data_IF_506976312476
#
_entry.id   IF_506976312476
#
_cell.length_a   1.000
_cell.length_b   1.000
_cell.length_c   1.000
_cell.angle_alpha   90.00
_cell.angle_beta   90.00
_cell.angle_gamma   90.00
#
_symmetry.space_group_name_H-M   'P 1'
#
loop_
_entity.id
_entity.type
_entity.pdbx_description
1 polymer ?
#
# COMPACT_ATOMS: atom_id res chain seq x y z
N UNK A 1 -4.95 -8.92 -12.25
CA UNK A 1 -5.25 -9.54 -11.29
C UNK A 1 -4.31 -8.81 -10.22
N UNK A 2 -3.84 -8.52 -8.62
CA UNK A 2 -2.94 -9.12 -8.17
C UNK A 2 -3.44 -9.88 -6.91
N UNK A 3 -2.19 -10.95 -6.11
CA UNK A 3 -2.95 -11.71 -5.33
C UNK A 3 -2.37 -11.15 -3.60
N UNK A 4 -3.77 -11.48 -2.45
CA UNK A 4 -3.55 -11.36 -1.37
C UNK A 4 -3.70 -12.50 -0.27
N UNK A 5 -2.39 -12.82 0.29
CA UNK A 5 -2.23 -14.13 1.13
C UNK A 5 -2.36 -13.48 1.96
N UNK A 6 -3.56 -14.54 2.45
CA UNK A 6 -4.34 -14.51 4.01
C UNK A 6 -4.51 -15.22 4.55
N UNK A 7 -5.34 -15.11 5.78
CA UNK A 7 -6.80 -16.37 6.29
C UNK A 7 -7.90 -15.97 6.15
N UNK A 8 -8.49 -17.50 5.96
CA UNK A 8 -9.95 -17.43 6.09
C UNK A 8 -10.66 -16.52 6.80
N UNK A 9 -10.71 -16.06 8.01
CA UNK A 9 -11.15 -15.02 9.22
C UNK A 9 -10.84 -13.75 8.26
N UNK A 10 -9.89 -13.54 7.69
CA UNK A 10 -9.09 -12.19 7.17
C UNK A 10 -10.40 -12.01 5.77
N UNK A 11 -10.24 -13.18 4.87
CA UNK A 11 -11.06 -13.17 3.62
C UNK A 11 -12.83 -12.33 4.14
N UNK A 12 -12.95 -12.89 5.05
CA UNK A 12 -14.42 -13.16 5.68
C UNK A 12 -14.89 -11.49 5.96
N UNK A 13 -14.09 -10.96 6.86
CA UNK A 13 -13.62 -9.65 7.16
C UNK A 13 -13.57 -8.42 6.02
N UNK A 14 -12.94 -8.81 4.83
CA UNK A 14 -12.74 -8.47 3.64
C UNK A 14 -13.95 -8.28 2.92
N UNK A 15 -14.69 -9.35 2.47
CA UNK A 15 -15.84 -9.50 1.57
C UNK A 15 -16.69 -9.00 2.70
N UNK A 16 -17.19 -8.84 4.17
CA UNK A 16 -18.06 -7.55 4.91
C UNK A 16 -17.73 -6.67 5.15
N UNK A 17 -16.60 -6.02 4.66
CA UNK A 17 -16.59 -4.80 5.13
C UNK A 17 -15.97 -3.93 3.84
N UNK A 18 -15.95 -4.64 2.72
CA UNK A 18 -14.86 -4.21 1.50
C UNK A 18 -14.22 -3.32 1.96
N UNK A 19 -12.96 -3.74 2.32
CA UNK A 19 -12.06 -2.37 2.73
C UNK A 19 -10.30 -4.16 2.68
N UNK A 20 -9.63 -2.92 2.88
CA UNK A 20 -8.52 -3.59 2.63
C UNK A 20 -7.71 -2.85 4.52
N UNK A 21 -6.88 -3.36 4.80
CA UNK A 21 -6.20 -2.33 6.00
C UNK A 21 -4.59 -2.60 6.18
N UNK A 22 -4.56 -1.33 5.10
CA UNK A 22 -2.99 -0.86 4.67
C UNK A 22 -2.39 -0.33 6.38
N UNK A 23 -1.76 -1.09 6.85
CA UNK A 23 -0.67 -0.83 7.93
C UNK A 23 0.29 -0.28 7.80
N UNK A 24 0.79 0.49 8.94
CA UNK A 24 1.81 1.52 8.91
C UNK A 24 3.05 0.74 8.82
N UNK A 25 3.91 1.22 8.05
CA UNK A 25 5.27 0.82 7.66
C UNK A 25 6.46 0.19 8.48
N UNK A 26 6.37 1.15 9.70
CA UNK A 26 7.22 0.56 10.57
C UNK A 26 6.55 -0.70 10.91
N UNK A 27 5.40 -0.83 11.24
CA UNK A 27 4.36 -2.04 11.77
C UNK A 27 4.68 -3.69 11.14
N UNK A 28 5.43 -3.41 9.86
CA UNK A 28 5.68 -4.51 8.85
C UNK A 28 6.85 -5.91 9.37
N UNK A 29 6.31 -7.07 8.92
CA UNK A 29 7.34 -7.81 9.17
C UNK A 29 9.06 -7.25 8.57
N UNK A 30 9.46 -6.65 8.11
CA UNK A 30 10.73 -5.90 6.92
C UNK A 30 11.05 -4.70 7.54
N UNK A 31 11.03 -4.67 9.06
CA UNK A 31 11.40 -3.09 9.50
C UNK A 31 12.83 -2.78 8.63
N UNK A 32 13.66 -3.66 7.93
CA UNK A 32 14.89 -2.98 7.54
C UNK A 32 14.41 -2.69 5.47
N UNK A 33 12.93 -2.26 5.01
CA UNK A 33 12.97 -1.70 3.82
C UNK A 33 13.34 -0.69 3.77
N UNK A 34 13.16 0.22 4.48
CA UNK A 34 13.09 1.53 4.38
C UNK A 34 14.61 2.06 4.22
N UNK A 35 15.11 1.51 5.27
CA UNK A 35 16.60 1.78 5.87
C UNK A 35 17.59 1.49 4.67
N UNK A 36 17.06 0.00 4.00
CA UNK A 36 17.92 -0.19 2.92
C UNK A 36 17.47 0.99 1.75
N UNK A 37 16.56 1.01 1.41
CA UNK A 37 16.11 2.58 0.09
C UNK A 37 17.12 3.59 0.87
N UNK A 38 16.91 3.99 2.44
CA UNK A 38 17.42 5.48 2.11
C UNK A 38 19.27 5.37 2.30
N UNK A 39 19.62 4.30 2.89
CA UNK A 39 20.73 4.33 2.51
C UNK A 39 21.37 4.36 0.88
N UNK A 40 20.52 3.63 -0.01
CA UNK A 40 21.00 3.79 -1.23
C UNK A 40 20.73 4.99 -2.10
N UNK A 41 19.64 5.94 -1.48
CA UNK A 41 19.47 7.39 -1.66
C UNK A 41 20.56 8.22 -1.08
N UNK A 42 21.31 8.01 0.50
CA UNK A 42 22.01 8.84 1.02
C UNK A 42 23.40 8.47 0.07
N UNK A 43 23.49 7.57 -0.22
CA UNK A 43 24.75 7.69 -1.09
C UNK A 43 24.75 8.11 -2.17
N UNK A 44 23.89 8.07 -3.61
CA UNK A 44 23.56 9.01 -4.31
C UNK A 44 23.42 10.53 -4.22
N UNK A 45 22.67 10.97 -2.84
CA UNK A 45 22.91 12.14 -2.39
C UNK A 45 24.17 13.05 -2.14
N UNK A 46 24.82 12.00 -1.58
CA UNK A 46 26.51 12.03 -1.57
C UNK A 46 27.59 11.98 -2.38
N UNK A 47 27.17 11.64 -3.31
CA UNK A 47 28.10 11.12 -4.66
C UNK A 47 27.46 12.51 -5.78
N UNK A 48 26.47 12.62 -5.92
CA UNK A 48 25.78 14.28 -6.72
C UNK A 48 26.63 15.25 -6.13
N UNK A 49 26.20 15.68 -4.58
CA UNK A 49 26.99 17.17 -3.81
C UNK A 49 28.63 17.13 -4.22
N UNK A 50 29.02 15.48 -3.98
CA UNK A 50 30.63 15.63 -4.07
C UNK A 50 30.91 16.20 -5.55
N UNK A 51 30.36 16.53 -6.64
CA UNK A 51 30.62 17.21 -7.99
C UNK A 51 30.98 18.13 -8.02
N UNK A 52 32.36 18.53 -8.64
CA UNK A 52 32.37 20.26 -9.21
C UNK A 52 31.00 20.49 -10.37
N UNK A 53 30.66 21.76 -9.95
CA UNK A 53 29.88 22.32 -10.27
C UNK A 53 28.00 21.94 -9.60
N UNK A 54 28.25 21.05 -8.70
CA UNK A 54 27.10 20.84 -8.36
C UNK A 54 25.98 21.61 -7.97
N UNK A 55 24.93 22.08 -7.86
CA UNK A 55 23.47 23.10 -7.46
C UNK A 55 23.15 22.93 -6.44
N UNK A 56 23.25 24.15 -5.84
CA UNK A 56 23.26 24.42 -4.30
C UNK A 56 22.37 23.47 -3.78
N UNK A 57 21.17 23.38 -4.26
CA UNK A 57 19.91 22.61 -3.93
C UNK A 57 20.68 21.29 -3.43
N UNK A 58 21.16 20.60 -4.59
CA UNK A 58 21.51 19.05 -4.28
C UNK A 58 22.79 18.96 -3.03
N UNK A 59 23.26 20.01 -2.57
CA UNK A 59 23.66 20.02 -1.42
C UNK A 59 23.18 20.25 -0.41
N UNK A 60 22.70 21.57 -0.50
CA UNK A 60 21.68 21.39 0.93
C UNK A 60 20.46 20.38 1.25
N UNK A 61 19.91 19.40 0.15
CA UNK A 61 18.98 18.56 0.29
C UNK A 61 20.19 17.17 1.20
N UNK A 62 21.49 17.21 0.60
CA UNK A 62 22.22 16.01 1.27
C UNK A 62 22.26 16.32 2.55
N UNK A 63 22.80 17.39 3.20
CA UNK A 63 23.14 18.31 3.98
C UNK A 63 21.70 18.14 5.06
N UNK A 64 20.68 18.21 4.69
CA UNK A 64 19.26 17.96 5.45
C UNK A 64 19.32 16.62 5.48
N UNK A 65 19.41 15.48 4.34
CA UNK A 65 18.77 14.44 4.47
C UNK A 65 19.70 13.76 5.63
N UNK A 66 20.85 13.71 5.33
CA UNK A 66 21.67 12.59 6.97
C UNK A 66 21.70 13.24 8.08
N UNK A 67 20.61 14.29 8.00
CA UNK A 67 20.10 14.47 9.59
C UNK A 67 19.00 14.01 9.69
N UNK A 68 17.90 14.24 8.67
CA UNK A 68 16.68 13.45 8.31
C UNK A 68 16.56 11.71 8.26
N UNK A 69 17.90 11.01 8.05
CA UNK A 69 18.07 9.91 7.95
C UNK A 69 18.32 9.15 9.56
N UNK A 70 19.17 9.74 10.56
CA UNK A 70 19.29 9.72 11.91
C UNK A 70 17.85 9.94 12.89
N UNK A 71 16.54 10.06 12.42
CA UNK A 71 16.11 11.28 13.49
C UNK A 71 14.79 9.84 13.21
N UNK A 72 14.35 9.74 14.58
CA UNK A 72 13.15 8.77 14.90
C UNK A 72 11.47 9.36 14.22
N UNK A 73 11.38 9.40 13.13
CA UNK A 73 9.88 9.27 12.76
C UNK A 73 8.94 8.73 13.28
N UNK A 74 7.53 9.69 13.87
CA UNK A 74 6.48 9.39 14.42
C UNK A 74 5.63 8.15 13.22
N UNK A 75 4.82 7.04 13.62
CA UNK A 75 4.61 6.42 12.89
C UNK A 75 3.71 7.34 11.72
N UNK A 76 2.90 8.23 12.46
CA UNK A 76 2.20 8.94 11.91
C UNK A 76 2.40 9.95 10.45
N UNK A 77 3.76 9.92 10.67
CA UNK A 77 4.47 10.93 9.46
C UNK A 77 5.42 9.88 8.95
N UNK A 78 4.68 8.14 8.69
CA UNK A 78 4.81 7.15 8.19
C UNK A 78 4.06 6.72 6.75
N UNK A 79 4.21 6.13 5.60
CA UNK A 79 3.33 5.53 5.44
C UNK A 79 2.43 4.01 5.53
N UNK A 80 0.93 4.08 4.52
CA UNK A 80 0.54 2.67 5.14
C UNK A 80 0.42 1.66 4.06
N UNK A 81 0.54 0.49 4.12
CA UNK A 81 0.55 -0.31 3.13
C UNK A 81 -0.50 -1.07 3.10
N UNK A 82 -0.40 -1.99 2.06
CA UNK A 82 -1.47 -3.40 1.80
C UNK A 82 -0.33 -3.87 0.67
N UNK A 83 -0.07 -5.16 0.93
CA UNK A 83 1.19 -5.69 -0.26
C UNK A 83 0.12 -7.28 -0.63
N UNK A 84 0.97 -6.96 -2.25
CA UNK A 84 -0.18 -8.51 -3.24
C UNK A 84 0.85 -8.32 -3.52
N UNK A 85 0.79 -9.48 -4.30
CA UNK A 85 1.94 -10.90 -5.32
C UNK A 85 1.36 -10.50 -6.19
N UNK A 86 2.08 -10.89 -7.30
CA UNK A 86 1.63 -11.02 -9.06
C UNK A 86 1.32 -12.52 -9.10
N UNK A 87 2.16 -13.42 -7.90
CA UNK A 87 2.12 -15.00 -8.32
C UNK A 87 1.11 -15.57 -7.31
N UNK A 88 0.14 -16.10 -8.46
CA UNK A 88 -1.02 -16.80 -7.32
C UNK A 88 0.13 -18.13 -7.13
N UNK A 89 -0.75 -19.07 -6.24
CA UNK A 89 -0.04 -20.69 -5.43
C UNK A 89 1.70 -20.59 -5.25
N UNK A 90 1.76 -19.45 -4.53
CA UNK A 90 3.34 -19.49 -4.54
C UNK A 90 3.66 -20.23 -2.79
N UNK A 91 4.33 -21.52 -2.86
CA UNK A 91 4.73 -22.15 -1.66
C UNK A 91 5.51 -20.93 -0.31
N UNK A 92 5.92 -20.16 -0.85
CA UNK A 92 7.08 -18.63 0.02
C UNK A 92 6.01 -18.46 0.75
N UNK A 93 4.90 -17.76 -0.29
CA UNK A 93 3.95 -16.97 0.19
C UNK A 93 3.11 -17.71 1.46
N UNK A 94 2.24 -18.61 0.28
CA UNK A 94 1.89 -19.80 2.22
C UNK A 94 2.35 -19.97 3.03
N UNK A 95 3.90 -20.02 3.29
CA UNK A 95 4.13 -20.24 4.68
C UNK A 95 4.36 -19.26 5.30
N UNK A 96 4.71 -17.76 4.50
CA UNK A 96 4.84 -16.62 5.75
C UNK A 96 3.61 -16.21 5.96
N UNK A 97 2.52 -16.23 4.90
CA UNK A 97 1.23 -15.55 5.64
C UNK A 97 0.24 -15.95 6.18
N UNK A 98 0.17 -17.84 5.68
CA UNK A 98 -1.01 -18.08 5.73
C UNK A 98 -0.48 -19.52 6.89
N UNK A 99 -0.48 -19.28 7.78
CA UNK A 99 -0.31 -20.20 9.35
C UNK A 99 -0.91 -21.24 9.09
N UNK A 100 -0.76 -22.41 9.26
CA UNK A 100 -2.19 -23.70 9.94
C UNK A 100 -3.52 -23.91 9.06
N UNK A 101 -2.60 -24.04 7.96
CA UNK A 101 -3.68 -24.96 6.79
C UNK A 101 -4.89 -23.94 7.16
N UNK A 102 -4.78 -22.31 7.48
CA UNK A 102 -6.53 -22.31 7.49
C UNK A 102 -6.36 -20.47 6.29
N UNK A 103 -5.38 -20.63 4.85
CA UNK A 103 -5.01 -19.88 4.30
C UNK A 103 -5.69 -19.68 3.39
N UNK A 104 -5.67 -18.38 2.88
CA UNK A 104 -6.58 -18.64 1.34
C UNK A 104 -5.61 -17.25 0.70
N UNK A 105 -5.62 -17.39 -0.57
CA UNK A 105 -5.11 -16.41 -1.51
C UNK A 105 -6.18 -15.50 -2.51
N UNK A 106 -6.50 -14.21 -2.06
CA UNK A 106 -7.52 -13.80 -2.79
C UNK A 106 -7.24 -12.72 -4.39
N UNK A 107 -7.25 -13.11 -5.42
CA UNK A 107 -7.54 -12.98 -6.75
C UNK A 107 -8.11 -11.52 -6.79
N UNK A 108 -7.44 -10.53 -6.62
CA UNK A 108 -7.84 -8.88 -6.61
C UNK A 108 -7.84 -8.26 -7.88
N UNK A 109 -8.96 -7.94 -8.45
CA UNK A 109 -8.87 -6.62 -9.49
C UNK A 109 -8.02 -5.49 -9.54
N UNK A 110 -7.40 -5.28 -10.59
CA UNK A 110 -6.39 -4.52 -10.26
C UNK A 110 -6.40 -2.86 -10.35
N UNK A 111 -7.95 -2.32 -11.40
CA UNK A 111 -8.42 -1.53 -11.42
C UNK A 111 -9.59 -0.95 -10.43
N UNK A 112 -10.18 -1.99 -9.88
CA UNK A 112 -10.69 -2.06 -8.59
C UNK A 112 -9.67 -1.00 -7.72
N UNK A 113 -8.28 -1.60 -7.37
CA UNK A 113 -7.04 -0.65 -6.35
C UNK A 113 -7.13 0.08 -6.72
N UNK A 114 -6.91 0.67 -8.53
CA UNK A 114 -6.40 2.24 -8.60
C UNK A 114 -7.38 2.97 -8.41
N UNK A 115 -8.70 2.77 -7.92
CA UNK A 115 -9.45 3.40 -7.56
C UNK A 115 -10.05 3.74 -5.84
N UNK A 116 -9.27 2.70 -5.40
CA UNK A 116 -9.17 2.67 -3.40
C UNK A 116 -9.06 3.67 -3.20
N UNK A 117 -9.56 4.40 -2.04
CA UNK A 117 -9.39 5.67 -1.09
C UNK A 117 -9.45 5.40 0.53
N UNK A 118 -8.85 6.18 0.93
CA UNK A 118 -9.03 5.78 2.65
C UNK A 118 -10.82 6.37 2.76
N UNK A 119 -10.93 5.47 3.94
CA UNK A 119 -12.48 5.43 4.47
C UNK A 119 -11.98 6.49 5.59
N UNK A 120 -12.82 7.06 6.00
CA UNK A 120 -12.99 8.30 7.22
C UNK A 120 -13.50 7.17 8.86
N UNK A 121 -13.06 7.32 9.79
CA UNK A 121 -13.72 6.41 10.42
C UNK A 121 -15.34 6.64 11.14
N UNK A 122 -15.85 8.07 10.76
CA UNK A 122 -17.29 8.20 11.25
C UNK A 122 -17.99 8.01 10.32
N UNK A 123 -17.47 7.58 8.79
CA UNK A 123 -18.50 7.85 7.53
C UNK A 123 -18.54 9.05 6.80
N UNK A 124 -17.63 10.05 7.62
CA UNK A 124 -17.99 11.53 7.28
C UNK A 124 -17.22 11.78 5.92
N UNK A 125 -17.61 12.55 5.45
CA UNK A 125 -16.74 12.88 3.78
C UNK A 125 -15.06 13.25 4.32
N UNK A 126 -14.24 13.16 3.90
CA UNK A 126 -12.75 13.57 4.05
C UNK A 126 -12.84 15.19 3.97
N UNK A 127 -14.05 15.10 2.38
CA UNK A 127 -13.78 16.88 1.81
C UNK A 127 -14.98 17.78 3.10
N UNK A 128 -15.46 17.37 3.83
CA UNK A 128 -16.10 18.40 4.27
C UNK A 128 -15.91 19.52 5.07
N UNK A 129 -14.53 19.57 5.22
CA UNK A 129 -13.69 20.70 6.06
C UNK A 129 -12.39 20.70 4.35
N UNK A 130 -12.88 22.17 4.06
CA UNK A 130 -11.64 23.19 3.45
C UNK A 130 -10.73 23.11 2.92
N UNK A 131 -9.85 22.54 3.98
CA UNK A 131 -8.04 22.25 4.54
C UNK A 131 -7.86 20.69 4.48
N UNK A 132 -8.53 20.23 4.73
CA UNK A 132 -8.35 18.10 4.68
C UNK A 132 -8.15 18.00 3.63
N UNK A 133 -6.33 17.46 3.06
CA UNK A 133 -6.19 16.76 1.92
C UNK A 133 -5.99 15.38 2.44
N UNK A 134 -7.16 14.50 1.47
CA UNK A 134 -7.43 12.57 1.58
C UNK A 134 -6.25 12.50 1.38
N UNK A 135 -5.60 11.53 2.22
CA UNK A 135 -4.46 10.92 2.17
C UNK A 135 -4.23 9.94 0.37
N UNK A 136 -3.11 10.40 -0.38
CA UNK A 136 -3.43 10.24 -1.18
C UNK A 136 -3.16 8.45 -0.85
N UNK A 137 -3.99 7.48 -2.19
CA UNK A 137 -4.09 6.25 -2.44
C UNK A 137 -2.81 6.08 -3.63
N UNK A 138 -1.75 5.17 -3.94
CA UNK A 138 -1.16 4.92 -4.93
C UNK A 138 -1.14 3.08 -4.78
N UNK A 139 -1.52 2.44 -6.24
CA UNK A 139 -1.28 1.07 -6.38
C UNK A 139 -0.29 1.28 -7.60
N UNK A 140 0.87 0.36 -7.03
CA UNK A 140 2.19 0.03 -7.54
C UNK A 140 3.18 -1.09 -7.51
N UNK A 141 3.27 -0.95 -8.42
CA UNK A 141 4.46 -2.79 -8.37
C UNK A 141 5.73 -2.15 -7.80
N UNK A 142 6.28 -3.16 -6.51
CA UNK A 142 7.58 -2.85 -5.86
C UNK A 142 8.72 -2.74 -6.56
N UNK A 143 9.75 -2.02 -6.18
CA UNK A 143 10.82 -1.86 -7.55
C UNK A 143 12.27 -2.82 -5.91
N UNK A 144 12.85 -3.66 -6.53
CA UNK A 144 13.81 -4.42 -6.47
C UNK A 144 15.21 -4.10 -6.09
N UNK A 145 15.60 -2.72 -5.26
CA UNK A 145 16.93 -2.07 -5.79
C UNK A 145 18.23 -2.08 -4.98
N UNK A 146 19.13 -2.13 -5.72
CA UNK A 146 20.44 -2.43 -5.05
C UNK A 146 22.08 -1.07 -5.19
N UNK A 147 22.72 -1.21 -4.94
CA UNK A 147 24.14 -0.54 -4.91
C UNK A 147 24.31 -0.13 -6.45
N UNK A 148 23.82 -1.47 -7.10
CA UNK A 148 24.28 -1.40 -8.64
C UNK A 148 23.22 -0.70 -9.73
N UNK A 149 22.16 -0.43 -9.11
CA UNK A 149 20.98 0.43 -9.81
C UNK A 149 21.08 2.00 -9.60
N UNK A 150 22.06 2.69 -9.33
CA UNK A 150 22.76 3.96 -9.43
C UNK A 150 21.60 4.54 -10.25
N UNK A 151 21.78 4.48 -11.12
CA UNK A 151 21.25 5.89 -12.53
C UNK A 151 19.18 5.33 -12.67
N UNK A 152 19.01 4.54 -11.76
CA UNK A 152 17.71 4.62 -11.76
C UNK A 152 17.30 4.87 -10.23
N UNK A 153 18.38 5.39 -9.47
CA UNK A 153 18.03 5.76 -7.55
C UNK A 153 18.08 7.44 -7.96
N UNK A 154 18.89 8.13 -8.58
CA UNK A 154 19.47 9.52 -9.49
C UNK A 154 18.12 9.77 -10.27
N UNK A 155 17.54 8.72 -11.27
CA UNK A 155 16.39 9.11 -11.65
C UNK A 155 15.36 9.46 -10.28
N UNK A 156 14.72 8.55 -9.90
CA UNK A 156 14.31 8.72 -8.58
C UNK A 156 14.51 9.99 -7.92
N UNK A 157 15.92 10.08 -7.76
CA UNK A 157 15.87 11.38 -6.75
C UNK A 157 15.55 12.71 -7.36
N UNK A 158 15.96 12.82 -8.61
CA UNK A 158 15.59 13.91 -9.53
C UNK A 158 14.22 14.11 -9.96
N UNK A 159 13.63 13.04 -10.16
CA UNK A 159 12.26 13.59 -10.26
C UNK A 159 11.51 13.41 -8.91
N UNK A 160 11.54 12.77 -8.02
CA UNK A 160 11.05 14.10 -6.39
C UNK A 160 11.26 15.41 -6.29
N UNK A 161 13.29 16.02 -6.60
CA UNK A 161 13.23 17.17 -6.69
C UNK A 161 12.39 18.00 -7.54
N UNK A 162 12.16 17.92 -8.94
CA UNK A 162 11.53 18.42 -9.88
C UNK A 162 9.61 17.96 -9.30
N UNK A 163 9.12 17.03 -8.29
CA UNK A 163 8.04 17.18 -7.73
C UNK A 163 8.01 18.23 -6.91
N UNK A 164 8.57 18.16 -5.74
CA UNK A 164 9.17 19.08 -4.47
C UNK A 164 8.92 20.88 -5.38
N UNK A 165 9.64 21.06 -6.50
CA UNK A 165 10.30 22.03 -7.07
C UNK A 165 8.21 22.41 -7.81
N UNK A 166 7.43 22.00 -8.17
CA UNK A 166 6.12 22.50 -9.18
C UNK A 166 5.21 22.52 -8.13
N UNK A 167 5.70 21.88 -7.06
CA UNK A 167 4.13 21.58 -5.60
C UNK A 167 4.77 22.96 -4.87
N UNK A 168 5.75 23.60 -5.04
CA UNK A 168 6.26 24.97 -4.01
C UNK A 168 5.89 26.57 -5.26
N UNK A 169 6.05 25.79 -6.55
CA UNK A 169 5.80 26.99 -7.19
C UNK A 169 4.44 27.47 -7.63
N UNK A 170 3.17 26.08 -7.38
CA UNK A 170 1.98 26.35 -7.17
C UNK A 170 1.01 26.90 -6.08
N UNK A 171 1.82 26.21 -5.10
CA UNK A 171 0.74 26.44 -3.70
C UNK A 171 1.27 27.35 -2.91
N UNK A 172 1.91 28.46 -3.31
CA UNK A 172 3.07 29.87 -2.69
C UNK A 172 2.74 29.55 -1.21
N UNK A 173 3.43 28.41 -0.53
CA UNK A 173 3.27 28.43 0.56
C UNK A 173 3.74 29.89 1.73
N UNK A 174 2.64 29.44 2.80
CA UNK A 174 2.84 31.07 3.90
C UNK A 174 3.31 29.67 5.08
N UNK A 175 4.64 29.36 5.48
CA UNK A 175 4.70 28.51 6.78
C UNK A 175 6.08 29.57 7.81
N UNK A 176 6.02 28.96 8.39
CA UNK A 176 7.10 30.09 9.78
C UNK A 176 8.43 29.36 9.21
N UNK A 177 8.79 28.32 7.91
CA UNK A 177 9.90 28.01 7.93
C UNK A 177 10.84 28.36 6.92
N UNK A 178 12.19 29.08 6.92
CA UNK A 178 12.72 28.70 5.56
C UNK A 178 12.62 28.01 4.95
N UNK A 179 12.16 28.39 2.85
CA UNK A 179 12.40 27.84 2.05
C UNK A 179 12.59 26.68 1.74
N UNK A 180 14.33 26.17 2.36
CA UNK A 180 14.71 25.43 2.20
C UNK A 180 14.80 24.26 3.22
N UNK A 181 14.86 24.30 4.30
CA UNK A 181 13.69 23.34 5.59
C UNK A 181 12.32 22.87 5.04
N UNK A 182 11.53 23.74 4.76
CA UNK A 182 10.22 23.47 3.86
C UNK A 182 10.88 22.17 2.34
N UNK A 183 11.44 22.83 1.64
CA UNK A 183 11.80 21.99 0.42
C UNK A 183 12.41 20.71 1.13
N UNK A 184 13.18 20.31 1.84
CA UNK A 184 13.36 19.12 2.50
C UNK A 184 12.96 18.36 3.35
N UNK A 185 12.25 18.97 3.69
CA UNK A 185 11.16 18.29 4.60
C UNK A 185 10.38 17.27 3.49
N UNK A 186 9.58 18.36 2.64
CA UNK A 186 8.72 17.45 1.49
C UNK A 186 9.24 16.20 0.68
N UNK A 187 11.10 16.87 0.55
CA UNK A 187 11.73 16.10 -0.44
C UNK A 187 11.41 14.78 0.48
N UNK A 188 11.77 14.84 1.24
CA UNK A 188 11.71 13.52 2.81
C UNK A 188 10.69 12.53 2.78
N UNK A 189 9.57 13.49 3.12
CA UNK A 189 7.90 13.00 2.96
C UNK A 189 7.92 11.90 1.53
N UNK A 190 7.90 12.66 0.15
CA UNK A 190 8.13 11.80 -0.91
C UNK A 190 9.57 10.82 -0.53
N UNK A 191 10.38 10.84 -0.24
CA UNK A 191 11.07 9.93 -0.73
C UNK A 191 10.61 8.58 0.62
N UNK A 192 10.06 9.22 1.67
CA UNK A 192 9.60 7.85 2.58
C UNK A 192 8.07 7.02 1.91
N UNK A 193 7.23 7.42 0.70
CA UNK A 193 6.58 6.93 0.47
C UNK A 193 7.15 6.21 -0.78
N UNK A 194 8.03 6.86 -1.30
CA UNK A 194 9.44 5.68 -2.34
C UNK A 194 9.60 4.60 -1.11
N UNK A 195 10.35 4.66 -0.16
CA UNK A 195 10.86 3.80 0.45
C UNK A 195 9.76 2.60 0.52
N UNK A 196 8.71 2.83 0.82
CA UNK A 196 7.26 1.55 0.72
C UNK A 196 7.29 1.05 -0.39
N UNK A 197 7.60 1.45 -1.20
CA UNK A 197 7.70 0.88 -2.74
C UNK A 197 8.87 0.19 -3.46
N UNK A 198 10.02 0.19 -2.56
CA UNK A 198 11.57 -0.29 -2.59
C UNK A 198 11.90 -1.65 -1.76
N UNK A 199 12.48 -2.73 -2.14
CA UNK A 199 12.97 -3.51 -1.35
C UNK A 199 14.26 -4.16 -1.98
N UNK A 200 15.12 -4.95 -1.11
CA UNK A 200 16.28 -5.85 -1.49
C UNK A 200 15.66 -6.38 -2.67
N UNK A 201 16.95 -7.11 -3.78
CA UNK A 201 16.56 -8.04 -4.81
C UNK A 201 16.25 -9.11 -4.46
N UNK A 202 17.02 -9.64 -2.84
CA UNK A 202 16.53 -10.77 -2.70
C UNK A 202 15.16 -11.07 -2.27
N UNK A 203 14.52 -10.17 -1.86
CA UNK A 203 13.14 -10.30 -1.92
C UNK A 203 12.12 -10.50 -3.20
N UNK A 204 12.81 -10.39 -3.84
CA UNK A 204 12.26 -10.43 -5.77
C UNK A 204 11.40 -11.10 -5.73
N UNK A 205 11.44 -12.73 -5.59
CA UNK A 205 10.33 -14.07 -5.29
C UNK A 205 9.38 -13.59 -4.86
N UNK A 206 9.14 -12.12 -4.02
CA UNK A 206 7.30 -11.92 -3.78
C UNK A 206 6.60 -11.52 -4.67
N UNK A 207 7.32 -11.16 -5.72
CA UNK A 207 6.89 -10.77 -7.06
C UNK A 207 5.91 -9.21 -6.69
N UNK A 208 6.11 -8.49 -5.63
CA UNK A 208 5.35 -7.55 -5.16
C UNK A 208 4.57 -6.33 -5.37
N UNK A 209 3.06 -6.45 -5.53
CA UNK A 209 2.93 -5.24 -5.71
C UNK A 209 2.14 -4.12 -4.20
N UNK A 210 2.15 -3.03 -4.24
CA UNK A 210 1.47 -2.51 -3.01
C UNK A 210 0.41 -1.34 -3.41
N UNK A 211 -1.02 -1.08 -2.66
CA UNK A 211 -1.24 -0.15 -2.09
C UNK A 211 -0.65 0.70 -0.94
N UNK A 212 -0.10 1.76 -1.35
CA UNK A 212 0.23 2.82 -0.13
C UNK A 212 -0.37 4.20 -0.47
N UNK A 213 -0.75 4.16 1.05
CA UNK A 213 -1.79 5.40 1.44
C UNK A 213 -0.54 6.70 2.09
N UNK A 214 -0.44 7.72 1.74
CA UNK A 214 0.57 8.45 2.46
C UNK A 214 0.13 9.04 4.07
N UNK A 215 1.22 9.16 4.78
CA UNK A 215 0.71 9.96 6.24
C UNK A 215 -0.29 10.96 6.12
N UNK A 216 -1.29 11.30 7.23
CA UNK A 216 -2.32 12.41 7.25
C UNK A 216 -1.89 13.60 8.08
N UNK A 217 -2.48 14.11 7.93
CA UNK A 217 -2.26 15.38 8.95
C UNK A 217 -3.18 15.56 10.34
N UNK A 218 -4.45 14.41 9.60
CA UNK A 218 -5.85 14.33 10.71
C UNK A 218 -5.97 13.33 10.47
N UNK A 219 -4.79 12.51 11.34
CA UNK A 219 -4.79 10.54 11.88
C UNK A 219 -6.36 10.97 12.76
N UNK A 220 -6.53 11.49 13.60
CA UNK A 220 -8.10 11.19 14.28
C UNK A 220 -9.14 10.73 13.34
N UNK A 221 -9.28 11.41 12.17
CA UNK A 221 -10.32 10.67 11.09
C UNK A 221 -10.26 9.59 10.07
N UNK A 222 -9.36 9.04 10.09
CA UNK A 222 -8.76 7.79 9.45
C UNK A 222 -8.16 6.98 10.03
N UNK A 223 -7.48 7.47 11.19
CA UNK A 223 -6.61 6.40 12.01
C UNK A 223 -7.38 5.16 12.70
N UNK A 224 -7.41 4.26 12.39
CA UNK A 224 -7.62 3.10 13.73
C UNK A 224 -7.15 2.13 13.91
N UNK A 225 -7.17 1.29 14.91
CA UNK A 225 -6.26 0.04 15.41
C UNK A 225 -6.95 -1.31 15.73
N UNK A 226 -5.83 -2.10 15.54
CA UNK A 226 -6.06 -3.65 16.18
C UNK A 226 -5.07 -4.36 16.76
N UNK A 227 -5.50 -5.31 17.66
CA UNK A 227 -4.68 -5.89 17.79
C UNK A 227 -3.81 -7.36 17.54
N UNK A 228 -2.63 -6.84 17.42
CA UNK A 228 -1.17 -8.11 17.29
C UNK A 228 -1.11 -8.65 18.28
N UNK A 229 -0.16 -9.61 18.00
CA UNK A 229 0.83 -10.73 18.74
C UNK A 229 1.42 -9.87 19.74
N UNK A 230 1.83 -8.59 19.84
CA UNK A 230 2.83 -7.89 20.71
C UNK A 230 2.50 -6.78 21.03
N UNK A 231 1.57 -6.30 20.21
CA UNK A 231 1.12 -4.33 20.34
C UNK A 231 0.12 -4.53 19.78
N UNK A 232 -0.06 -3.01 19.61
CA UNK A 232 -1.65 -2.41 18.44
C UNK A 232 -0.84 -1.86 17.75
N UNK A 233 -1.56 -1.91 16.56
CA UNK A 233 -1.40 -1.78 15.21
C UNK A 233 -1.87 -0.58 14.65
N UNK A 234 -1.30 0.54 15.04
CA UNK A 234 -2.21 1.42 13.57
C UNK A 234 -2.49 0.68 12.17
N UNK A 235 -3.55 1.09 11.48
CA UNK A 235 -3.61 0.83 9.99
C UNK A 235 -4.77 2.04 9.69
N UNK A 236 -5.08 1.95 8.57
CA UNK A 236 -6.17 2.84 7.41
C UNK A 236 -6.85 1.80 6.78
N UNK A 237 -8.25 1.95 6.76
CA UNK A 237 -8.90 1.39 5.86
C UNK A 237 -8.87 2.27 4.50
N UNK A 238 -9.25 1.34 3.63
CA UNK A 238 -8.85 1.72 2.00
C UNK A 238 -9.89 0.87 1.66
N UNK A 239 -10.83 1.70 1.18
CA UNK A 239 -11.91 1.26 0.06
C UNK A 239 -10.98 -0.21 -0.86
N UNK A 240 -12.35 -1.31 -1.17
CA UNK A 240 -11.87 -2.08 -1.92
C UNK A 240 -12.11 -2.17 -3.57
N UNK A 241 -13.49 -1.22 -3.37
CA UNK A 241 -14.24 -0.73 -4.40
C UNK A 241 -14.58 0.65 -4.99
N UNK A 242 -14.50 1.30 -5.54
CA UNK A 242 -15.01 2.68 -5.80
C UNK A 242 -15.75 2.87 -5.23
N UNK A 243 -15.39 3.80 -4.02
CA UNK A 243 -16.73 4.77 -2.88
C UNK A 243 -17.75 5.26 -3.59
N UNK A 244 -17.76 5.67 -4.85
CA UNK A 244 -18.53 6.39 -5.85
C UNK A 244 -19.93 5.60 -6.58
N UNK A 245 -19.10 3.44 -6.62
CA UNK A 245 -20.34 2.79 -7.51
C UNK A 245 -21.30 2.24 -6.57
N UNK A 246 -21.71 2.75 -5.45
CA UNK A 246 -22.61 2.23 -4.35
C UNK A 246 -23.84 3.83 -4.85
N UNK A 247 -24.78 3.29 -4.93
CA UNK A 247 -25.94 3.74 -4.76
C UNK A 247 -25.96 3.68 -3.36
N UNK A 248 -27.30 4.48 -2.52
CA UNK A 248 -27.25 4.23 -0.93
C UNK A 248 -28.09 3.06 -0.86
N UNK A 249 -28.21 2.17 -1.61
CA UNK A 249 -29.71 1.11 -1.69
C UNK A 249 -28.51 -0.01 -1.34
N UNK A 250 -27.71 -0.03 -1.85
CA UNK A 250 -26.58 -1.82 -1.73
C UNK A 250 -26.18 -2.54 -2.57
N UNK A 251 -26.76 -1.75 -3.95
CA UNK A 251 -26.60 -2.78 -4.80
C UNK A 251 -25.34 -2.10 -5.47
N UNK A 252 -24.81 -3.12 -5.97
CA UNK A 252 -23.42 -2.48 -7.30
C UNK A 252 -23.50 -1.67 -8.83
N UNK A 253 -23.92 -0.66 -8.77
CA UNK A 253 -24.56 0.10 -9.60
C UNK A 253 -24.08 1.34 -9.65
N UNK A 254 -23.43 1.18 -11.07
CA UNK A 254 -22.54 2.67 -11.23
C UNK A 254 -24.23 2.84 -12.76
N UNK A 255 -23.81 4.41 -12.52
CA UNK A 255 -24.85 5.29 -13.81
C UNK A 255 -23.47 5.42 -14.54
N UNK A 256 -23.72 4.84 -16.00
CA UNK A 256 -22.64 5.49 -17.40
C UNK A 256 -23.02 6.93 -17.88
N UNK A 257 -22.11 7.53 -18.34
CA UNK A 257 -22.00 8.55 -18.96
C UNK A 257 -23.17 8.35 -20.14
N UNK A 258 -23.94 7.86 -20.19
CA UNK A 258 -25.54 8.31 -21.16
C UNK A 258 -26.36 7.70 -20.52
N UNK A 259 -26.35 7.65 -18.48
CA UNK A 259 -27.30 7.45 -17.61
C UNK A 259 -27.88 6.31 -17.43
N UNK A 260 -27.68 5.30 -18.14
CA UNK A 260 -27.97 3.97 -17.79
C UNK A 260 -27.13 3.46 -16.28
N UNK A 261 -28.17 2.32 -15.50
CA UNK A 261 -27.68 1.87 -14.48
C UNK A 261 -26.52 0.30 -15.03
N UNK A 262 -25.77 0.07 -14.93
CA UNK A 262 -24.56 -1.01 -15.09
C UNK A 262 -24.53 -1.62 -13.78
N UNK A 263 -24.31 -2.82 -13.80
CA UNK A 263 -23.71 -3.62 -12.47
C UNK A 263 -21.85 -3.50 -12.56
N UNK A 264 -21.38 -2.99 -11.47
CA UNK A 264 -20.14 -2.87 -11.93
C UNK A 264 -19.48 -4.55 -11.26
N UNK A 265 -18.49 -4.58 -11.71
CA UNK A 265 -18.48 -6.36 -11.26
C UNK A 265 -17.12 -6.09 -10.01
N UNK A 266 -17.73 -7.23 -9.28
CA UNK A 266 -16.57 -7.36 -7.76
C UNK A 266 -15.49 -7.27 -7.52
N UNK A 267 -14.88 -6.71 -6.91
CA UNK A 267 -13.30 -6.67 -6.52
C UNK A 267 -12.47 -7.71 -6.67
N UNK A 268 -13.30 -8.85 -5.76
CA UNK A 268 -12.26 -10.32 -6.12
C UNK A 268 -13.23 -10.55 -6.85
N UNK A 269 -11.99 -11.05 -7.94
CA UNK A 269 -12.17 -11.95 -9.10
C UNK A 269 -12.07 -13.32 -9.01
N UNK A 270 -11.11 -14.44 -7.90
CA UNK A 270 -10.77 -15.24 -7.51
C UNK A 270 -10.62 -15.67 -5.84
N UNK A 271 -10.87 -16.57 -5.27
CA UNK A 271 -10.26 -17.08 -4.02
C UNK A 271 -10.00 -18.64 -4.07
N UNK A 272 -8.38 -18.84 -4.06
CA UNK A 272 -7.84 -20.09 -4.34
C UNK A 272 -7.64 -20.30 -2.64
N UNK A 273 -8.26 -21.80 -2.42
CA UNK A 273 -7.95 -21.89 -1.07
C UNK A 273 -6.34 -22.94 -0.68
N UNK A 274 -5.63 -22.46 0.19
CA UNK A 274 -4.76 -22.71 0.71
C UNK A 274 -4.68 -24.16 0.57
N UNK A 275 -3.02 -25.00 0.99
CA UNK A 275 -3.00 -26.48 0.96
C UNK A 275 -4.03 -26.84 2.49
N UNK A 276 -4.63 -27.69 2.67
CA UNK A 276 -5.14 -28.06 3.64
C UNK A 276 -6.03 -29.31 3.65
N UNK A 277 -6.66 -30.13 5.15
CA UNK A 277 -7.21 -31.26 4.86
C UNK A 277 -8.53 -31.03 4.40
N UNK A 278 -9.53 -29.98 4.44
CA UNK A 278 -10.83 -29.67 4.15
C UNK A 278 -10.92 -28.69 2.97
N UNK A 279 -9.82 -29.13 2.22
CA UNK A 279 -9.96 -28.14 0.92
C UNK A 279 -11.58 -28.00 0.20
N UNK A 280 -12.07 -29.07 0.11
CA UNK A 280 -13.48 -29.50 -0.74
C UNK A 280 -14.14 -29.37 -0.15
N UNK A 281 -14.50 -29.18 1.22
CA UNK A 281 -15.75 -28.56 2.08
C UNK A 281 -15.70 -26.92 2.16
N UNK A 282 -14.09 -26.80 1.95
CA UNK A 282 -14.16 -25.36 1.87
C UNK A 282 -14.56 -24.40 0.87
N UNK A 283 -14.03 -25.21 -0.34
CA UNK A 283 -14.65 -24.62 -1.54
C UNK A 283 -16.16 -24.77 -1.94
N UNK A 284 -16.63 -25.96 -1.19
CA UNK A 284 -18.38 -26.45 -1.18
C UNK A 284 -18.93 -24.64 -0.36
N UNK A 285 -18.43 -24.45 0.55
CA UNK A 285 -18.68 -23.04 1.25
C UNK A 285 -18.44 -21.81 0.90
N UNK A 286 -17.61 -21.45 0.59
CA UNK A 286 -17.14 -20.16 -0.01
C UNK A 286 -17.80 -20.32 -1.48
N UNK A 287 -18.11 -21.18 -2.50
CA UNK A 287 -19.30 -20.70 -3.52
C UNK A 287 -20.08 -20.22 -2.71
N UNK A 288 -21.33 -21.31 -2.15
CA UNK A 288 -22.36 -21.04 -1.61
C UNK A 288 -22.53 -19.56 -1.12
N UNK A 289 -21.24 -19.13 -0.69
CA UNK A 289 -21.12 -18.14 0.15
C UNK A 289 -21.10 -16.85 -0.67
N UNK A 290 -20.16 -16.72 -1.84
CA UNK A 290 -20.37 -16.07 -3.23
C UNK A 290 -21.44 -15.75 -4.10
N UNK A 291 -21.93 -17.11 -4.27
CA UNK A 291 -23.57 -17.10 -4.65
C UNK A 291 -24.60 -16.72 -4.28
N UNK A 292 -25.09 -16.15 -3.00
CA UNK A 292 -25.32 -15.84 -1.79
C UNK A 292 -25.75 -13.92 -2.28
N UNK A 293 -23.84 -13.71 -2.74
CA UNK A 293 -23.40 -12.40 -2.69
C UNK A 293 -24.14 -11.93 -4.36
N UNK A 294 -24.25 -12.74 -4.92
CA UNK A 294 -24.35 -12.76 -6.95
C UNK A 294 -22.87 -12.04 -7.30
N UNK A 295 -22.32 -12.77 -6.96
CA UNK A 295 -20.61 -12.75 -7.17
C UNK A 295 -20.36 -13.83 -8.05
N UNK A 296 -19.55 -13.10 -9.02
CA UNK A 296 -18.61 -14.31 -10.15
C UNK A 296 -17.28 -14.65 -9.67
N UNK A 297 -17.17 -14.95 -8.19
CA UNK A 297 -15.88 -15.32 -7.95
C UNK A 297 -15.80 -16.23 -8.10
N UNK A 298 -14.39 -16.76 -8.94
CA UNK A 298 -13.64 -18.20 -8.86
C UNK A 298 -13.44 -18.58 -7.80
N UNK A 299 -13.98 -19.95 -7.14
CA UNK A 299 -13.15 -20.31 -6.10
C UNK A 299 -12.33 -21.77 -6.76
N UNK A 300 -11.02 -21.87 -5.93
CA UNK A 300 -10.04 -23.27 -6.58
C UNK A 300 -9.48 -23.39 -5.57
N UNK A 301 -8.39 -24.88 -5.62
CA UNK A 301 -7.33 -25.08 -4.47
C UNK A 301 -6.35 -25.20 -4.68
N UNK A 302 -5.59 -24.67 -4.26
CA UNK A 302 -3.99 -24.66 -4.37
C UNK A 302 -3.47 -26.29 -5.22
N UNK A 303 -2.70 -26.03 -5.91
CA UNK A 303 -2.27 -27.26 -6.36
C UNK A 303 -1.08 -27.48 -5.15
N UNK A 304 -0.40 -27.06 -4.55
CA UNK A 304 1.11 -27.28 -3.42
C UNK A 304 0.18 -28.52 -2.42
N UNK A 305 0.86 -30.00 -2.56
CA UNK A 305 0.27 -30.97 -1.44
C UNK A 305 0.40 -30.02 -0.15
N UNK A 306 -1.00 -30.78 0.26
CA UNK A 306 -0.61 -30.33 2.13
C UNK A 306 0.34 -31.00 2.86
N UNK A 307 1.12 -29.77 3.45
CA UNK A 307 1.73 -30.74 4.57
C UNK A 307 1.82 -30.10 6.23
N UNK A 308 1.60 -31.22 7.00
CA UNK A 308 1.80 -30.36 8.27
C UNK A 308 2.35 -29.55 8.70
N UNK A 309 3.35 -28.63 8.51
CA UNK A 309 4.58 -27.84 9.30
C UNK A 309 4.02 -27.96 10.80
N UNK A 310 4.05 -28.95 11.41
CA UNK A 310 4.67 -28.41 13.11
C UNK A 310 5.37 -27.86 13.43
#
# INVERSE_FOLDING_TARGET
MVYHYTSMDVLLKIVEKREFWATNARFLNDVSERDHFLSLVERQLVHMAGREGALPTIRSLCDGFAKYAKEHRRFTELPYVVSFSAEPDSLAQWRAYCARGNGVCIGIRTDSLRQAAVKAVDGRSLTDEPLSVDPEVAFQRVLYLSAEDQAQIIKMILSEIERVNFLFAVHKWHTFMSAQDELSTRFNDLLERRAASCKNPAFSAEAEYRLIATATDAPEKVLRYRSAKTSIVPYLAISAEDPTDFLKTGDRLRKTDQGFLECTPYFIESVMIGPNPNGDLSAEVLNTMFEGQRSNVKISRSNIPYRDWL
#
